data_IF_958088440534
#
_entry.id   IF_958088440534
#
_cell.length_a   1.000
_cell.length_b   1.000
_cell.length_c   1.000
_cell.angle_alpha   90.00
_cell.angle_beta   90.00
_cell.angle_gamma   90.00
#
_symmetry.space_group_name_H-M   'P 1'
#
loop_
_entity.id
_entity.type
_entity.pdbx_description
1 polymer ?
#
# COMPACT_ATOMS: atom_id res chain seq x y z
N UNK A 1 -3.48 -29.75 26.16
CA UNK A 1 -3.19 -28.24 25.52
C UNK A 1 -2.63 -27.81 24.39
N UNK A 2 -3.43 -28.28 23.15
CA UNK A 2 -2.86 -28.22 21.79
C UNK A 2 -4.36 -27.50 20.84
N UNK A 3 -5.20 -26.73 21.20
CA UNK A 3 -6.56 -27.10 20.87
C UNK A 3 -7.11 -25.55 20.15
N UNK A 4 -6.04 -24.39 20.70
CA UNK A 4 -6.39 -22.89 20.85
C UNK A 4 -5.88 -22.74 19.42
N UNK A 5 -4.13 -22.90 19.16
CA UNK A 5 -3.29 -22.87 18.39
C UNK A 5 -3.96 -22.74 16.86
N UNK A 6 -4.19 -23.88 16.89
CA UNK A 6 -4.63 -24.81 14.98
C UNK A 6 -6.06 -24.08 14.87
N UNK A 7 -7.12 -23.52 15.56
CA UNK A 7 -8.16 -22.70 15.63
C UNK A 7 -8.04 -21.20 15.46
N UNK A 8 -6.64 -20.92 15.43
CA UNK A 8 -6.35 -19.38 15.05
C UNK A 8 -5.99 -19.53 14.05
N UNK A 9 -4.68 -20.44 13.63
CA UNK A 9 -4.15 -20.46 12.51
C UNK A 9 -5.20 -20.52 11.23
N UNK A 10 -6.25 -21.32 11.32
CA UNK A 10 -7.32 -21.32 10.62
C UNK A 10 -8.00 -20.27 10.17
N UNK A 11 -8.44 -19.16 10.95
CA UNK A 11 -9.09 -18.48 10.57
C UNK A 11 -8.60 -17.07 10.06
N UNK A 12 -6.53 -17.49 10.69
CA UNK A 12 -6.29 -15.79 9.88
C UNK A 12 -5.98 -16.29 8.32
N UNK A 13 -6.27 -17.53 8.10
CA UNK A 13 -5.60 -18.16 6.69
C UNK A 13 -7.10 -17.61 5.77
N UNK A 14 -8.47 -18.06 6.51
CA UNK A 14 -9.49 -18.20 6.15
C UNK A 14 -9.97 -16.48 5.73
N UNK A 15 -9.33 -15.18 6.69
CA UNK A 15 -9.20 -14.01 6.63
C UNK A 15 -8.64 -13.32 5.47
N UNK A 16 -6.99 -14.40 5.04
CA UNK A 16 -6.42 -13.56 3.75
C UNK A 16 -7.21 -14.29 2.65
N UNK A 17 -7.62 -15.12 2.59
CA UNK A 17 -8.55 -15.44 1.78
C UNK A 17 -10.26 -14.52 1.15
N UNK A 18 -9.77 -13.97 2.09
CA UNK A 18 -11.23 -12.82 2.00
C UNK A 18 -10.61 -11.92 1.79
N UNK A 19 -9.47 -11.21 1.90
CA UNK A 19 -9.14 -10.35 1.58
C UNK A 19 -8.35 -10.33 0.15
N UNK A 20 -7.84 -11.36 -0.21
CA UNK A 20 -7.80 -11.59 -1.49
C UNK A 20 -8.61 -11.57 -2.70
N UNK A 21 -9.66 -12.22 -2.49
CA UNK A 21 -10.93 -12.21 -3.33
C UNK A 21 -11.39 -10.88 -3.22
N UNK A 22 -11.38 -10.01 -1.83
CA UNK A 22 -12.04 -8.66 -1.80
C UNK A 22 -11.05 -7.79 -2.71
N UNK A 23 -9.29 -7.57 -3.05
CA UNK A 23 -8.93 -7.09 -4.24
C UNK A 23 -8.63 -7.52 -5.52
N UNK A 24 -8.91 -8.79 -5.61
CA UNK A 24 -9.55 -9.12 -7.01
C UNK A 24 -10.92 -8.25 -7.52
N UNK A 25 -12.01 -8.56 -6.70
CA UNK A 25 -13.31 -7.68 -6.77
C UNK A 25 -12.79 -6.36 -7.24
N UNK A 26 -12.41 -5.47 -6.05
CA UNK A 26 -11.92 -4.38 -6.08
C UNK A 26 -11.04 -3.94 -8.10
N UNK A 27 -10.23 -4.57 -8.16
CA UNK A 27 -9.37 -4.62 -9.29
C UNK A 27 -10.39 -4.57 -10.22
N UNK A 28 -10.89 -5.45 -10.53
CA UNK A 28 -11.69 -5.79 -11.47
C UNK A 28 -13.01 -4.79 -11.66
N UNK A 29 -13.21 -4.45 -11.18
CA UNK A 29 -14.43 -2.75 -10.94
C UNK A 29 -13.80 -1.52 -11.00
N UNK A 30 -12.26 -1.63 -10.49
CA UNK A 30 -11.59 0.10 -10.97
C UNK A 30 -11.49 -0.55 -12.27
N UNK A 31 -10.97 -1.96 -13.42
CA UNK A 31 -11.04 -1.59 -14.45
C UNK A 31 -12.35 -1.34 -15.38
N UNK A 32 -13.35 -1.15 -14.64
CA UNK A 32 -14.80 -0.77 -15.37
C UNK A 32 -14.84 1.04 -15.75
N UNK A 33 -14.09 1.37 -14.98
CA UNK A 33 -14.00 3.36 -15.43
C UNK A 33 -12.88 3.66 -14.96
N UNK A 34 -11.47 3.16 -14.97
CA UNK A 34 -10.64 3.50 -14.56
C UNK A 34 -9.80 2.47 -15.75
N UNK A 35 -8.74 3.56 -16.85
CA UNK A 35 -7.72 3.22 -17.61
C UNK A 35 -6.91 2.49 -17.32
N UNK A 36 -6.55 1.01 -16.49
CA UNK A 36 -5.44 0.24 -16.17
C UNK A 36 -4.45 -0.55 -16.82
N UNK A 37 -3.41 -0.03 -16.69
CA UNK A 37 -2.42 -0.87 -17.75
C UNK A 37 -1.98 -2.03 -16.72
N UNK A 38 -1.91 -3.19 -17.48
CA UNK A 38 -1.70 -4.54 -16.73
C UNK A 38 -0.69 -4.34 -15.38
N UNK A 39 0.59 -3.96 -16.14
CA UNK A 39 2.02 -3.37 -14.77
C UNK A 39 0.92 -2.84 -13.21
N UNK A 40 0.07 -2.27 -13.50
CA UNK A 40 -0.14 -1.85 -12.58
C UNK A 40 -1.16 -2.56 -12.00
N UNK A 41 -2.09 -2.78 -12.91
CA UNK A 41 -3.00 -4.26 -12.69
C UNK A 41 -2.46 -5.13 -11.04
N UNK A 42 -1.17 -5.70 -12.00
CA UNK A 42 -0.24 -6.75 -11.32
C UNK A 42 -0.08 -6.23 -9.79
N UNK A 43 0.47 -5.18 -10.02
CA UNK A 43 0.98 -4.47 -8.47
C UNK A 43 -0.15 -4.23 -7.56
N UNK A 44 -1.02 -3.77 -7.99
CA UNK A 44 -2.10 -3.53 -7.36
C UNK A 44 -2.82 -4.68 -6.12
N UNK A 45 -2.49 -6.22 -7.56
CA UNK A 45 -3.36 -7.24 -6.65
C UNK A 45 -2.01 -7.99 -5.74
N UNK A 46 -0.41 -7.39 -6.08
CA UNK A 46 0.33 -8.02 -5.01
C UNK A 46 0.48 -7.03 -3.85
N UNK A 47 0.31 -6.20 -3.98
CA UNK A 47 -0.08 -5.11 -2.60
C UNK A 47 -0.63 -5.22 -1.58
N UNK A 48 -0.88 -5.81 -0.42
CA UNK A 48 -2.15 -6.04 0.28
C UNK A 48 -2.71 -4.94 1.43
N UNK A 49 -3.62 -4.36 0.15
CA UNK A 49 -3.91 -2.93 1.05
C UNK A 49 -4.61 -2.98 2.69
N UNK A 50 -5.18 -3.93 3.03
CA UNK A 50 -5.82 -4.40 4.44
C UNK A 50 -4.68 -4.42 5.37
N UNK A 51 -3.35 -4.57 4.74
CA UNK A 51 -2.13 -4.81 5.95
C UNK A 51 -1.10 -3.52 6.01
N UNK A 52 -2.07 -2.24 5.21
CA UNK A 52 -1.64 -0.45 5.28
C UNK A 52 -2.81 0.32 5.89
N UNK A 53 -3.94 -0.18 6.39
CA UNK A 53 -4.65 0.49 7.48
C UNK A 53 -5.16 0.10 8.62
N UNK A 54 -5.16 0.63 9.59
CA UNK A 54 -5.42 0.64 10.77
C UNK A 54 -6.57 -0.59 10.91
N UNK A 55 -6.43 -1.71 11.84
CA UNK A 55 -7.21 -2.67 12.53
C UNK A 55 -8.94 -2.51 11.91
N UNK A 56 -8.95 -1.59 12.39
CA UNK A 56 -10.83 -1.00 11.95
C UNK A 56 -11.21 -0.43 10.69
N UNK A 57 -10.27 -0.16 10.22
CA UNK A 57 -10.51 -0.04 8.81
C UNK A 57 -10.33 -0.98 7.81
N UNK A 58 -10.02 -2.12 7.86
CA UNK A 58 -9.60 -3.59 7.45
C UNK A 58 -10.88 -3.69 6.41
N UNK A 59 -11.73 -4.21 7.19
CA UNK A 59 -13.01 -4.33 6.02
C UNK A 59 -13.32 -3.54 5.02
N UNK A 60 -13.15 -2.54 5.29
CA UNK A 60 -13.31 -1.42 4.17
C UNK A 60 -12.07 -1.23 3.26
N UNK A 61 -10.95 -1.45 3.37
CA UNK A 61 -9.72 -1.71 2.79
C UNK A 61 -9.71 -1.74 1.15
N UNK A 62 -10.46 -2.58 0.86
CA UNK A 62 -11.04 -2.94 -0.48
C UNK A 62 -12.24 -2.09 -0.95
N UNK A 63 -12.74 -1.14 -0.01
CA UNK A 63 -13.44 -0.56 -1.30
C UNK A 63 -13.23 1.14 -1.76
N UNK A 64 -13.16 1.30 -2.94
CA UNK A 64 -12.82 2.50 -3.70
C UNK A 64 -12.77 3.83 -2.90
N UNK A 65 -12.84 4.31 -1.99
CA UNK A 65 -12.75 5.34 -1.09
C UNK A 65 -11.52 6.21 -0.68
N UNK A 66 -11.19 7.25 0.03
CA UNK A 66 -10.21 7.24 0.99
C UNK A 66 -10.55 6.43 2.40
N UNK A 67 -9.95 5.98 3.20
CA UNK A 67 -9.93 5.48 4.83
C UNK A 67 -8.80 6.30 5.47
N UNK A 68 -9.37 6.34 7.23
CA UNK A 68 -8.78 7.17 8.45
C UNK A 68 -7.52 6.50 8.45
N UNK A 69 -6.21 6.58 8.06
CA UNK A 69 -4.95 6.30 9.36
C UNK A 69 -4.61 6.88 10.30
N UNK A 70 -4.98 7.78 10.94
CA UNK A 70 -4.68 8.55 12.14
C UNK A 70 -4.59 9.96 11.80
N UNK A 71 -4.13 10.58 13.03
CA UNK A 71 -3.45 11.90 12.74
C UNK A 71 -4.40 13.06 11.54
N UNK A 72 -5.36 13.02 11.75
CA UNK A 72 -6.48 13.81 10.50
C UNK A 72 -6.31 13.30 9.00
N UNK A 73 -4.97 12.49 8.93
CA UNK A 73 -4.45 12.03 7.29
C UNK A 73 -5.25 10.61 6.71
N UNK A 74 -5.33 10.72 5.71
CA UNK A 74 -6.05 9.18 4.65
C UNK A 74 -5.03 8.60 4.28
N UNK A 75 -5.17 7.48 3.61
CA UNK A 75 -5.16 6.57 2.52
C UNK A 75 -5.85 7.09 1.21
N UNK A 76 -4.86 7.15 0.27
CA UNK A 76 -5.74 7.68 -0.82
C UNK A 76 -6.62 6.50 -1.44
N UNK A 77 -7.84 6.62 -2.14
CA UNK A 77 -8.64 6.10 -2.81
C UNK A 77 -7.52 5.17 -3.90
N UNK A 78 -8.20 3.39 -4.09
CA UNK A 78 -7.33 2.87 -4.93
C UNK A 78 -7.18 3.45 -6.18
N UNK A 79 -8.80 4.18 -6.79
CA UNK A 79 -8.41 4.86 -8.29
C UNK A 79 -7.39 5.83 -8.68
N UNK A 80 -7.61 6.20 -7.48
CA UNK A 80 -6.69 7.82 -7.47
C UNK A 80 -5.15 7.00 -7.56
N UNK A 81 -4.69 5.94 -6.81
CA UNK A 81 -3.34 5.28 -6.51
C UNK A 81 -3.45 4.66 -8.00
N UNK A 82 -4.07 4.08 -9.25
CA UNK A 82 -3.76 3.88 -10.43
C UNK A 82 -3.71 5.18 -11.11
N UNK A 83 -4.62 5.98 -11.13
CA UNK A 83 -4.07 7.20 -11.74
C UNK A 83 -2.83 7.89 -11.59
N UNK A 84 -2.63 7.76 -10.43
CA UNK A 84 -0.56 8.39 -10.38
C UNK A 84 -0.42 7.59 -11.02
N UNK A 85 -0.14 6.20 -10.47
CA UNK A 85 1.05 5.49 -10.84
C UNK A 85 0.92 5.34 -12.34
N UNK A 86 -0.13 5.58 -13.42
CA UNK A 86 -0.38 5.54 -14.82
C UNK A 86 0.49 6.98 -15.13
N UNK A 87 0.26 8.07 -14.69
CA UNK A 87 0.42 9.82 -14.77
C UNK A 87 1.90 9.98 -14.71
N UNK A 88 2.64 8.45 -13.89
CA UNK A 88 4.10 8.75 -13.37
C UNK A 88 4.75 8.13 -14.51
N UNK A 89 4.33 7.04 -14.96
CA UNK A 89 5.45 6.06 -16.11
C UNK A 89 5.92 5.05 -15.71
N UNK A 90 6.21 4.49 -14.31
CA UNK A 90 7.10 4.10 -13.66
C UNK A 90 7.91 2.80 -14.60
N UNK A 91 8.59 2.89 -14.38
CA UNK A 91 9.53 1.99 -14.86
C UNK A 91 10.82 0.95 -14.18
N UNK A 92 11.08 -0.08 -14.21
CA UNK A 92 11.61 -0.91 -13.71
C UNK A 92 13.19 0.48 -13.40
N UNK A 93 13.84 0.01 -12.38
CA UNK A 93 15.23 0.69 -12.14
C UNK A 93 14.93 2.07 -11.91
N UNK A 94 13.90 2.58 -11.96
CA UNK A 94 13.61 3.86 -11.59
C UNK A 94 14.03 4.07 -10.21
N UNK A 95 14.12 5.59 -9.44
CA UNK A 95 14.37 5.95 -7.93
C UNK A 95 12.93 7.27 -8.23
N UNK A 96 12.34 6.82 -6.97
CA UNK A 96 11.16 7.52 -6.96
C UNK A 96 11.17 8.02 -4.99
N UNK A 97 10.64 10.28 -5.59
CA UNK A 97 11.01 10.53 -4.45
C UNK A 97 9.02 10.62 -3.99
N UNK A 98 8.06 10.40 -3.20
CA UNK A 98 6.87 10.18 -2.59
C UNK A 98 7.17 11.20 -1.24
N UNK A 99 5.93 12.47 -1.40
CA UNK A 99 6.32 13.53 -0.58
C UNK A 99 4.74 13.22 0.41
N UNK A 100 4.29 12.53 1.29
CA UNK A 100 3.55 12.01 2.11
C UNK A 100 3.29 10.60 2.33
N UNK A 101 4.28 9.87 2.86
CA UNK A 101 4.46 8.32 3.35
C UNK A 101 2.70 8.22 3.82
N UNK A 102 2.35 8.85 4.38
CA UNK A 102 0.61 7.94 5.35
C UNK A 102 1.19 6.68 5.47
N UNK A 103 0.40 5.97 5.08
CA UNK A 103 0.56 4.31 5.59
C UNK A 103 1.58 3.75 5.05
N UNK A 104 2.47 4.07 3.92
CA UNK A 104 3.20 3.07 3.29
C UNK A 104 2.94 2.67 1.82
N UNK A 105 1.40 2.20 1.62
CA UNK A 105 0.69 1.38 0.69
C UNK A 105 1.04 1.70 -1.05
N UNK A 106 0.96 3.24 -0.88
CA UNK A 106 1.22 3.96 -2.28
C UNK A 106 3.01 3.93 -2.76
N UNK A 107 3.89 3.92 -2.06
CA UNK A 107 5.24 3.93 -1.37
C UNK A 107 5.57 1.84 -1.91
N UNK A 108 4.71 1.16 -1.49
CA UNK A 108 4.58 -0.16 -1.97
C UNK A 108 4.36 -0.93 -3.85
N UNK A 109 3.30 0.14 -4.14
CA UNK A 109 2.75 -0.23 -5.12
C UNK A 109 3.80 0.25 -5.95
N UNK A 110 4.59 1.62 -6.17
CA UNK A 110 5.57 2.15 -6.83
C UNK A 110 6.73 0.89 -6.57
N UNK A 111 6.87 0.84 -5.48
CA UNK A 111 8.54 -0.26 -5.44
C UNK A 111 7.83 -1.81 -6.25
N UNK A 112 6.64 -2.19 -6.82
CA UNK A 112 6.54 -3.31 -7.32
C UNK A 112 6.76 -2.55 -9.07
N UNK A 113 6.60 -1.95 -9.02
CA UNK A 113 6.63 -0.93 -10.42
C UNK A 113 7.77 -0.98 -10.87
N UNK A 114 8.30 -0.22 -9.86
CA UNK A 114 10.12 0.00 -10.36
C UNK A 114 10.93 -0.98 -9.92
N UNK A 115 10.41 -2.15 -9.38
CA UNK A 115 11.07 -3.65 -9.26
C UNK A 115 12.79 -3.14 -8.22
N UNK A 116 12.99 -4.68 -7.98
CA UNK A 116 14.01 -4.56 -7.15
C UNK A 116 15.33 -3.67 -7.48
N UNK A 117 15.51 -3.69 -8.64
CA UNK A 117 16.40 -2.63 -9.16
C UNK A 117 16.70 -1.07 -9.30
N UNK A 118 15.09 -0.68 -9.00
CA UNK A 118 14.48 0.91 -8.69
C UNK A 118 14.27 0.92 -7.19
N UNK A 119 14.10 2.08 -6.35
CA UNK A 119 13.78 2.54 -5.20
C UNK A 119 13.18 3.74 -5.11
N UNK A 120 11.95 3.11 -3.74
CA UNK A 120 10.89 4.59 -3.59
C UNK A 120 11.71 5.16 -2.22
N UNK A 121 12.13 6.66 -2.83
CA UNK A 121 11.99 7.35 -1.05
C UNK A 121 10.69 7.77 -0.80
N UNK A 122 10.54 7.55 0.78
CA UNK A 122 9.13 8.00 0.46
C UNK A 122 9.23 9.21 2.35
N UNK A 123 8.67 10.48 2.29
CA UNK A 123 9.33 11.54 3.17
C UNK A 123 7.94 11.53 3.79
N UNK A 124 7.56 11.54 5.05
CA UNK A 124 6.44 11.95 6.02
C UNK A 124 6.66 12.65 7.22
N UNK A 125 5.85 13.83 7.31
CA UNK A 125 6.31 14.97 8.51
C UNK A 125 5.69 14.35 9.75
N UNK A 126 4.52 13.16 10.44
CA UNK A 126 4.40 12.98 11.49
C UNK A 126 4.85 11.89 11.75
N UNK A 127 5.76 11.78 13.03
CA UNK A 127 7.04 10.94 13.43
C UNK A 127 5.88 9.44 13.46
N UNK A 128 4.59 9.13 13.95
CA UNK A 128 3.08 8.33 14.56
C UNK A 128 3.46 7.61 13.16
N UNK A 129 3.07 8.27 11.77
CA UNK A 129 2.80 7.84 10.51
C UNK A 129 3.81 7.21 9.70
N UNK A 130 5.04 7.79 10.24
CA UNK A 130 6.77 7.35 9.97
C UNK A 130 6.83 6.05 10.30
N UNK A 131 5.85 5.34 11.86
CA UNK A 131 6.20 4.30 12.07
C UNK A 131 5.46 3.18 11.79
N UNK A 132 4.16 3.75 11.53
CA UNK A 132 3.02 2.68 11.07
C UNK A 132 3.60 2.66 9.50
N UNK A 133 4.06 3.16 8.43
CA UNK A 133 4.43 3.43 7.87
C UNK A 133 5.48 1.61 7.24
N UNK A 134 6.97 2.44 8.36
CA UNK A 134 7.50 1.45 8.57
C UNK A 134 7.28 0.10 8.97
N UNK A 135 6.17 0.01 9.92
CA UNK A 135 5.88 -1.15 10.41
C UNK A 135 5.21 -2.12 9.01
N UNK A 136 4.31 -1.25 8.14
CA UNK A 136 3.56 -1.91 7.62
C UNK A 136 4.60 -2.45 6.39
N UNK A 137 5.38 -1.98 5.36
CA UNK A 137 5.85 -2.20 4.72
C UNK A 137 7.25 -3.18 4.91
N UNK A 138 7.82 -3.35 6.64
CA UNK A 138 7.88 -4.37 7.02
C UNK A 138 7.58 -5.12 7.31
N UNK A 139 6.47 -5.66 7.77
CA UNK A 139 5.51 -6.41 7.88
C UNK A 139 4.66 -7.25 6.45
N UNK A 140 5.25 -6.51 5.59
CA UNK A 140 4.64 -7.14 4.06
C UNK A 140 5.85 -6.98 3.23
N UNK A 141 6.95 -7.16 4.05
CA UNK A 141 8.44 -7.64 3.15
C UNK A 141 9.16 -6.92 2.20
N UNK A 142 8.44 -5.21 2.04
CA UNK A 142 9.33 -4.15 0.95
C UNK A 142 10.63 -3.94 1.55
N UNK A 143 11.66 -4.04 0.82
CA UNK A 143 12.90 -3.62 1.40
C UNK A 143 13.73 -2.69 0.07
N UNK A 144 12.85 -2.36 -0.99
CA UNK A 144 13.39 -1.30 -2.22
C UNK A 144 12.80 -0.17 -1.46
N UNK A 145 12.25 0.09 -0.07
CA UNK A 145 11.74 1.49 0.13
C UNK A 145 12.21 2.27 1.77
N UNK A 146 12.42 3.25 1.52
CA UNK A 146 13.06 4.34 2.59
C UNK A 146 12.12 5.22 2.67
N UNK A 147 11.57 4.86 4.18
CA UNK A 147 10.51 6.19 4.74
C UNK A 147 11.28 6.89 5.39
N UNK A 148 11.61 8.20 5.33
CA UNK A 148 12.36 9.42 6.09
C UNK A 148 11.09 10.24 6.97
N UNK A 149 11.96 10.32 7.61
CA UNK A 149 11.04 11.51 8.58
C UNK A 149 11.98 13.04 8.41
N UNK A 150 10.98 13.92 8.07
CA UNK A 150 11.05 14.63 7.75
C UNK A 150 10.08 15.62 7.17
N UNK A 151 10.59 17.34 6.60
CA UNK A 151 9.97 18.57 5.77
C UNK A 151 10.14 17.90 4.36
N UNK A 152 8.95 17.03 3.59
CA UNK A 152 8.83 16.88 2.31
C UNK A 152 9.01 18.16 1.37
N UNK A 153 8.77 19.34 1.76
CA UNK A 153 8.89 20.45 0.68
C UNK A 153 10.18 20.56 0.79
N UNK A 154 11.41 20.33 1.76
CA UNK A 154 12.73 20.76 1.82
C UNK A 154 13.49 19.19 0.36
N UNK A 155 12.50 18.57 -0.04
CA UNK A 155 13.00 17.27 -0.91
C UNK A 155 13.91 16.28 -0.06
N UNK A 156 14.70 15.69 -1.41
CA UNK A 156 15.83 14.84 0.02
C UNK A 156 16.82 14.93 -0.97
N UNK A 157 17.82 15.11 -0.36
CA UNK A 157 19.43 15.32 -0.39
C UNK A 157 20.60 14.49 -0.32
#
# INVERSE_FOLDING_TARGET
MNSEEGRGEGKKKENEEIFEAMRRCLVDNLGTYVQMEEKIREAILRVPRHRFVPEYEQKAAYTDRPLSIGHGQTISAPHMVVIMCKLLELSEGHKVLEIGAGSGYNAAVMAELVGLSGHVYTVERIEDLVNFARENLKNTGYKNITVIHGDGSMGYS
#
